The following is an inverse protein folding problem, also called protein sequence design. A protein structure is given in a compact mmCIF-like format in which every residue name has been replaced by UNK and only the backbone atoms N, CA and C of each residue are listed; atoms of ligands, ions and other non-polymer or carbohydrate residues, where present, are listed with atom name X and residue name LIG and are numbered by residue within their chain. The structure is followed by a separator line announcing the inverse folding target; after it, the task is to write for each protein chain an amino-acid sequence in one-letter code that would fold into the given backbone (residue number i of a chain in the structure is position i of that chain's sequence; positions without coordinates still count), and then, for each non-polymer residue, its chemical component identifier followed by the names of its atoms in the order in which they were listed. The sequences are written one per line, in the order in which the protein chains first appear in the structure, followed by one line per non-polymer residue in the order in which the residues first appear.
data_IF_400463078961
#
_entry.id   IF_400463078961
#
_cell.length_a   1.000
_cell.length_b   1.000
_cell.length_c   1.000
_cell.angle_alpha   90.00
_cell.angle_beta   90.00
_cell.angle_gamma   90.00
#
_symmetry.space_group_name_H-M   'P 1'
#
loop_
_entity.id
_entity.type
_entity.pdbx_description
1 polymer ?
#
# COMPACT_ATOMS: atom_id res chain seq x y z
N UNK A 1 -3.80 -28.74 -26.29
CA UNK A 1 -3.53 -27.47 -26.05
C UNK A 1 -3.70 -27.04 -24.50
N UNK A 2 -2.49 -26.46 -24.15
CA UNK A 2 -2.51 -26.22 -22.34
C UNK A 2 -3.66 -25.40 -21.94
N UNK A 3 -4.22 -25.77 -20.83
CA UNK A 3 -5.49 -24.53 -20.62
C UNK A 3 -4.86 -22.84 -20.23
N UNK A 4 -4.84 -22.33 -20.75
CA UNK A 4 -5.00 -20.68 -20.34
C UNK A 4 -5.48 -21.01 -18.71
N UNK A 5 -4.40 -21.06 -17.64
CA UNK A 5 -4.67 -20.91 -16.37
C UNK A 5 -4.67 -19.31 -16.48
N UNK A 6 -5.99 -19.09 -15.61
CA UNK A 6 -6.32 -17.37 -15.23
C UNK A 6 -4.17 -17.36 -14.53
N UNK A 7 -3.90 -15.97 -14.99
CA UNK A 7 -2.50 -16.31 -14.20
C UNK A 7 -3.23 -15.46 -12.90
N UNK A 8 -3.20 -15.80 -12.08
CA UNK A 8 -3.66 -15.28 -10.77
C UNK A 8 -2.74 -13.57 -10.44
N UNK A 9 -3.34 -12.36 -10.53
CA UNK A 9 -2.57 -11.46 -9.92
C UNK A 9 -2.06 -11.07 -8.92
N UNK A 10 -0.45 -11.32 -8.74
CA UNK A 10 0.01 -11.99 -7.50
C UNK A 10 0.30 -10.39 -6.46
N UNK A 11 -0.21 -10.30 -5.71
CA UNK A 11 0.19 -9.03 -4.69
C UNK A 11 0.92 -8.88 -3.48
N UNK A 12 1.68 -7.99 -3.36
CA UNK A 12 2.34 -7.70 -2.06
C UNK A 12 1.62 -6.46 -1.49
N UNK A 13 1.53 -6.56 0.06
CA UNK A 13 0.83 -5.61 0.83
C UNK A 13 2.05 -5.80 1.55
N UNK A 14 2.51 -4.48 1.67
CA UNK A 14 3.45 -4.15 2.43
C UNK A 14 3.33 -3.42 3.40
N UNK A 15 3.30 -2.99 4.61
CA UNK A 15 2.97 -1.94 5.64
C UNK A 15 3.73 -1.42 6.65
N UNK A 16 3.74 -0.11 7.80
CA UNK A 16 4.60 -0.02 8.62
C UNK A 16 3.38 0.42 9.48
N UNK A 17 3.43 0.32 10.67
CA UNK A 17 2.49 0.72 11.76
C UNK A 17 3.50 1.27 12.88
N UNK A 18 3.15 2.23 13.93
CA UNK A 18 3.15 2.05 15.19
C UNK A 18 2.34 1.49 16.23
N UNK A 19 0.98 2.61 15.78
CA UNK A 19 -0.42 2.18 17.07
C UNK A 19 -1.46 1.61 16.83
N UNK A 20 -1.03 0.58 15.63
CA UNK A 20 -1.82 -0.62 15.44
C UNK A 20 -3.08 -0.39 14.30
N UNK A 21 -3.31 1.32 13.88
CA UNK A 21 -3.87 1.43 13.15
C UNK A 21 -4.04 1.17 11.48
N UNK A 22 -2.99 1.67 10.98
CA UNK A 22 -2.19 0.95 9.95
C UNK A 22 -2.21 -0.49 9.78
N UNK A 23 -1.48 -1.50 10.65
CA UNK A 23 -1.79 -2.38 10.63
C UNK A 23 -3.04 -3.35 10.11
N UNK A 24 -4.36 -2.47 11.26
CA UNK A 24 -5.80 -3.02 11.25
C UNK A 24 -6.89 -3.02 9.54
N UNK A 25 -5.84 -1.58 9.46
CA UNK A 25 -6.34 -1.56 8.11
C UNK A 25 -5.48 -2.32 6.69
N UNK A 26 -4.35 -2.56 6.91
CA UNK A 26 -3.41 -3.40 6.09
C UNK A 26 -4.09 -4.76 6.30
N UNK A 27 -4.20 -5.57 7.03
CA UNK A 27 -5.13 -6.61 7.96
C UNK A 27 -6.72 -6.58 7.12
N UNK A 28 -7.39 -5.75 7.00
CA UNK A 28 -8.72 -5.84 6.71
C UNK A 28 -8.73 -5.53 5.00
N UNK A 29 -7.72 -4.73 4.37
CA UNK A 29 -7.54 -5.26 2.62
C UNK A 29 -7.08 -6.54 2.25
N UNK A 30 -6.46 -7.42 3.16
CA UNK A 30 -5.77 -8.66 2.77
C UNK A 30 -6.72 -9.40 2.92
N UNK A 31 -7.54 -8.99 4.36
CA UNK A 31 -8.91 -10.04 3.82
C UNK A 31 -9.77 -10.18 2.86
N UNK A 32 -9.76 -8.85 2.11
CA UNK A 32 -10.46 -8.83 0.84
C UNK A 32 -9.82 -9.24 -0.50
N UNK A 33 -8.68 -9.49 -0.37
CA UNK A 33 -7.60 -9.96 -1.33
C UNK A 33 -6.90 -10.90 -0.45
N UNK A 34 -7.44 -12.17 -0.03
CA UNK A 34 -6.78 -13.39 0.43
C UNK A 34 -5.53 -13.96 -0.33
N UNK A 35 -5.47 -13.63 -1.57
CA UNK A 35 -4.12 -13.86 -2.35
C UNK A 35 -2.68 -13.27 -1.81
N UNK A 36 -3.10 -12.16 -1.48
CA UNK A 36 -1.81 -11.13 -1.62
C UNK A 36 -1.19 -11.65 -0.05
N UNK A 37 0.05 -11.64 -0.48
CA UNK A 37 1.42 -11.45 0.65
C UNK A 37 0.69 -10.16 1.49
N UNK A 38 0.84 -10.82 3.07
CA UNK A 38 0.89 -9.69 3.71
C UNK A 38 2.37 -9.22 4.22
N UNK A 39 3.09 -8.21 4.33
CA UNK A 39 4.45 -8.11 4.96
C UNK A 39 4.23 -6.76 5.80
N UNK A 40 5.32 -7.07 6.64
CA UNK A 40 5.77 -5.36 7.66
C UNK A 40 6.96 -4.89 6.71
N UNK A 41 7.16 -3.73 6.67
CA UNK A 41 7.92 -2.97 5.44
C UNK A 41 9.36 -3.62 6.09
N UNK A 42 9.83 -4.45 7.42
CA UNK A 42 11.33 -4.69 7.68
C UNK A 42 11.66 -6.45 7.18
N UNK A 43 10.18 -7.22 7.06
CA UNK A 43 10.14 -8.45 6.21
C UNK A 43 9.96 -8.39 5.05
N UNK A 44 9.86 -7.50 4.51
CA UNK A 44 10.09 -7.41 2.66
C UNK A 44 11.15 -7.38 2.00
N UNK A 45 11.62 -8.10 1.65
CA UNK A 45 12.73 -8.22 0.43
C UNK A 45 12.55 -7.44 -0.60
N UNK A 46 12.46 -6.00 -1.22
CA UNK A 46 12.35 -5.56 -2.53
C UNK A 46 13.09 -6.03 -3.45
N UNK A 47 13.94 -7.07 -3.58
CA UNK A 47 14.58 -7.92 -4.70
C UNK A 47 13.81 -8.87 -5.06
N UNK A 48 12.09 -9.28 -4.53
CA UNK A 48 11.69 -10.15 -4.68
C UNK A 48 10.40 -9.59 -5.85
N UNK A 49 10.54 -8.08 -6.01
CA UNK A 49 9.67 -7.46 -6.55
C UNK A 49 8.96 -8.10 -8.00
N UNK A 50 10.21 -8.43 -8.67
CA UNK A 50 10.04 -9.34 -9.83
C UNK A 50 9.13 -10.20 -10.14
N UNK A 51 8.88 -11.21 -9.02
CA UNK A 51 7.71 -11.87 -8.87
C UNK A 51 6.54 -11.71 -8.29
N UNK A 52 6.06 -9.96 -8.38
CA UNK A 52 4.64 -9.47 -8.32
C UNK A 52 4.23 -8.70 -9.11
N UNK A 53 2.98 -8.72 -9.47
CA UNK A 53 1.92 -7.94 -10.50
C UNK A 53 2.14 -6.75 -9.88
N UNK A 54 1.59 -6.40 -8.88
CA UNK A 54 1.57 -5.39 -7.78
C UNK A 54 1.99 -5.48 -6.36
N UNK A 55 2.28 -3.98 -6.29
CA UNK A 55 2.59 -3.50 -4.78
C UNK A 55 1.56 -2.38 -4.45
N UNK A 56 1.05 -2.93 -2.56
CA UNK A 56 0.68 -2.07 -1.85
C UNK A 56 1.10 -1.55 -0.65
N UNK A 57 1.41 -0.40 -0.85
CA UNK A 57 2.44 0.18 0.67
C UNK A 57 1.75 1.00 1.26
N UNK A 58 1.46 0.35 2.69
CA UNK A 58 0.60 1.05 4.10
C UNK A 58 1.43 1.81 4.76
N UNK A 59 1.25 3.00 5.22
CA UNK A 59 1.98 3.81 6.27
C UNK A 59 0.82 4.63 6.71
N UNK A 60 1.62 5.09 8.17
CA UNK A 60 0.95 6.19 8.66
C UNK A 60 1.58 7.27 8.16
N UNK A 61 1.23 8.62 9.10
CA UNK A 61 2.36 9.85 8.89
C UNK A 61 2.37 10.02 10.48
N UNK A 62 4.24 10.88 10.38
CA UNK A 62 4.90 11.39 11.13
C UNK A 62 4.28 12.58 11.46
N UNK A 63 4.41 13.73 12.31
CA UNK A 63 5.03 15.04 12.66
C UNK A 63 3.86 15.68 11.50
N UNK A 64 4.66 16.37 11.02
CA UNK A 64 3.45 17.58 9.76
C UNK A 64 3.76 17.15 8.49
N UNK A 65 3.13 15.46 8.42
CA UNK A 65 2.80 14.84 6.90
C UNK A 65 3.89 14.27 6.57
N UNK A 66 4.76 13.99 7.35
CA UNK A 66 5.93 13.13 6.75
C UNK A 66 5.89 11.44 7.08
N UNK A 67 7.35 11.07 6.06
CA UNK A 67 7.12 9.43 6.62
C UNK A 67 7.89 9.35 7.78
N UNK A 68 7.71 8.26 8.30
CA UNK A 68 8.27 7.71 9.44
C UNK A 68 9.66 6.85 9.41
N UNK A 69 10.39 7.28 9.92
CA UNK A 69 11.90 6.68 9.50
C UNK A 69 12.33 5.48 8.88
N UNK A 70 11.01 4.46 9.07
CA UNK A 70 11.25 3.57 8.51
C UNK A 70 10.61 3.60 6.92
N UNK A 71 9.38 4.33 6.77
CA UNK A 71 8.95 4.23 6.04
C UNK A 71 9.72 4.86 4.36
N UNK A 72 10.28 5.90 5.55
CA UNK A 72 11.19 7.21 4.24
C UNK A 72 12.76 5.89 3.98
N UNK A 73 13.00 5.08 4.65
CA UNK A 73 13.79 4.03 4.49
C UNK A 73 13.51 3.48 3.06
N UNK A 74 12.46 2.59 3.50
CA UNK A 74 11.55 1.55 2.16
C UNK A 74 11.41 2.69 0.98
N UNK A 75 10.70 3.93 1.01
CA UNK A 75 10.63 5.00 -0.18
C UNK A 75 12.28 4.80 -1.15
N UNK A 76 12.98 5.36 0.03
CA UNK A 76 14.45 5.46 -1.04
C UNK A 76 14.77 4.31 -1.39
N UNK A 77 14.71 3.21 -0.85
CA UNK A 77 15.21 2.21 -1.72
C UNK A 77 14.39 1.48 -2.87
N UNK A 78 12.58 1.27 -2.89
CA UNK A 78 11.79 1.21 -3.99
C UNK A 78 11.99 2.37 -5.07
N UNK A 79 12.19 3.84 -4.74
CA UNK A 79 12.61 4.99 -5.78
C UNK A 79 13.65 4.64 -6.67
N UNK A 80 14.65 3.87 -6.23
CA UNK A 80 15.43 3.81 -7.16
C UNK A 80 15.71 1.94 -7.87
N UNK A 81 14.25 1.20 -8.00
CA UNK A 81 13.90 0.35 -8.75
C UNK A 81 13.35 0.58 -9.56
N UNK A 82 13.68 -0.73 -10.95
CA UNK A 82 13.06 -0.76 -12.39
C UNK A 82 11.43 -0.94 -12.24
N UNK A 83 10.50 -0.06 -11.20
CA UNK A 83 8.87 -0.62 -10.98
C UNK A 83 7.92 0.25 -12.14
N UNK A 84 8.04 0.28 -13.42
CA UNK A 84 7.55 0.76 -14.53
C UNK A 84 6.17 -0.24 -14.79
N UNK A 85 6.82 -1.56 -14.59
CA UNK A 85 5.50 -2.57 -14.58
C UNK A 85 4.21 -2.63 -13.67
N UNK A 86 4.76 -2.37 -12.55
CA UNK A 86 4.22 -2.91 -10.90
C UNK A 86 2.89 -2.01 -10.93
N UNK A 87 1.77 -2.66 -11.11
CA UNK A 87 0.56 -2.13 -10.74
C UNK A 87 0.29 -1.67 -8.86
N UNK A 88 0.45 -0.05 -8.82
CA UNK A 88 0.74 0.31 -7.11
C UNK A 88 -0.50 0.52 -6.55
N UNK A 89 -0.42 1.09 -5.36
CA UNK A 89 -1.42 1.36 -4.84
C UNK A 89 -0.93 1.98 -3.12
N UNK A 90 -2.12 3.21 -2.58
CA UNK A 90 -0.68 3.11 -1.31
C UNK A 90 -2.48 3.67 -0.28
N UNK A 91 -1.97 2.91 0.94
CA UNK A 91 -3.30 3.51 2.08
C UNK A 91 -2.47 3.57 3.15
N UNK A 92 -2.66 4.23 4.06
CA UNK A 92 -2.56 4.93 5.34
C UNK A 92 -3.41 5.64 6.00
N UNK A 93 -2.87 5.76 7.24
CA UNK A 93 -3.91 6.27 9.09
C UNK A 93 -2.97 7.26 8.90
N UNK A 94 -4.02 8.30 9.12
CA UNK A 94 -3.85 10.08 9.64
C UNK A 94 -5.14 10.42 10.47
N UNK A 95 -5.01 11.94 11.14
CA UNK A 95 -5.72 12.56 11.76
C UNK A 95 -6.21 13.76 10.86
N UNK A 96 -7.09 13.93 10.65
CA UNK A 96 -7.95 15.14 9.76
C UNK A 96 -7.94 16.33 10.80
N UNK A 97 -7.20 16.81 11.84
CA UNK A 97 -6.83 17.56 12.88
C UNK A 97 -5.22 18.22 12.65
N UNK A 98 -4.83 17.38 11.87
CA UNK A 98 -3.38 18.22 11.28
C UNK A 98 -3.89 18.53 9.75
N UNK A 99 -3.05 19.53 9.64
CA UNK A 99 -2.45 20.29 8.04
C UNK A 99 -2.21 19.13 7.10
N UNK A 100 -1.49 18.11 7.17
CA UNK A 100 -1.68 17.16 6.28
C UNK A 100 -2.04 15.93 6.73
N UNK A 101 -3.27 15.46 6.47
CA UNK A 101 -4.04 14.36 6.17
C UNK A 101 -3.33 13.21 5.59
N UNK A 102 -2.68 12.60 6.23
CA UNK A 102 -2.19 11.78 5.49
C UNK A 102 -0.78 11.94 4.59
N UNK A 103 0.44 12.84 5.15
CA UNK A 103 0.91 13.29 4.27
C UNK A 103 1.95 12.53 3.65
N UNK A 104 1.91 11.36 4.68
CA UNK A 104 2.98 9.86 3.98
C UNK A 104 2.41 9.27 2.71
N UNK A 105 1.05 9.17 3.08
CA UNK A 105 0.55 8.73 1.32
C UNK A 105 0.72 9.34 0.72
N UNK A 106 0.83 10.72 0.39
CA UNK A 106 1.33 11.86 -0.73
C UNK A 106 2.64 11.40 -1.10
N UNK A 107 3.27 11.38 -0.11
CA UNK A 107 5.07 11.34 -0.73
C UNK A 107 4.94 10.06 -1.48
N UNK A 108 4.42 8.80 -1.08
CA UNK A 108 4.27 7.72 -2.12
C UNK A 108 3.51 7.51 -2.96
N UNK A 109 2.01 8.56 -2.81
CA UNK A 109 1.56 8.58 -4.43
C UNK A 109 2.62 9.22 -5.47
N UNK A 110 3.17 10.37 -5.04
CA UNK A 110 3.48 11.42 -5.75
C UNK A 110 5.01 10.60 -6.73
N UNK A 111 5.37 9.65 -5.48
CA UNK A 111 6.74 8.74 -6.08
C UNK A 111 6.35 7.73 -7.25
N UNK A 112 5.60 6.88 -7.11
CA UNK A 112 5.03 5.76 -7.42
C UNK A 112 4.04 6.09 -8.96
N UNK A 113 3.45 7.52 -8.83
CA UNK A 113 2.92 8.28 -10.18
C UNK A 113 3.75 8.63 -10.86
N UNK A 114 4.84 8.90 -10.93
CA UNK A 114 5.99 8.89 -11.32
C UNK A 114 6.89 7.64 -12.14
N UNK A 115 6.61 6.74 -11.16
CA UNK A 115 7.54 5.35 -11.34
C UNK A 115 6.30 4.23 -11.77
N UNK A 116 5.70 4.38 -11.78
CA UNK A 116 4.84 2.91 -11.89
C UNK A 116 3.49 3.16 -12.54
N UNK A 117 2.60 2.27 -12.41
CA UNK A 117 1.01 2.38 -12.58
C UNK A 117 0.36 2.44 -11.39
N UNK A 118 0.41 3.56 -10.81
CA UNK A 118 -0.51 3.72 -9.78
C UNK A 118 -2.09 4.11 -9.75
N UNK A 119 -2.47 2.88 -9.10
CA UNK A 119 -4.50 3.18 -8.96
C UNK A 119 -4.81 3.84 -8.78
N UNK A 120 -4.39 3.66 -7.28
CA UNK A 120 -5.27 4.39 -6.43
C UNK A 120 -4.59 4.44 -4.88
N UNK A 121 -5.31 5.49 -4.21
CA UNK A 121 -4.71 5.88 -2.96
C UNK A 121 -5.98 6.09 -1.89
N UNK A 122 -5.85 5.49 -0.27
CA UNK A 122 -6.67 5.08 0.53
C UNK A 122 -6.10 6.07 1.39
N UNK A 123 -6.98 6.98 2.12
CA UNK A 123 -6.40 7.64 3.19
C UNK A 123 -7.54 7.65 4.42
N UNK A 124 -7.67 6.73 5.71
CA UNK A 124 -8.49 6.40 6.24
C UNK A 124 -8.17 7.81 7.58
N UNK A 125 -8.90 7.72 8.36
CA UNK A 125 -8.86 8.73 10.06
C UNK A 125 -8.58 7.80 10.44
N UNK A 126 -7.66 8.16 11.73
CA UNK A 126 -7.10 6.86 12.84
C UNK A 126 -7.33 5.15 12.77
N UNK A 127 -8.19 4.34 12.89
CA UNK A 127 -8.94 3.32 12.57
C UNK A 127 -9.81 3.37 12.12
N UNK A 128 -9.78 2.50 10.89
CA UNK A 128 -11.31 2.54 9.82
C UNK A 128 -12.37 2.10 10.53
N UNK A 129 -13.18 2.72 10.01
CA UNK A 129 -14.65 2.40 10.77
C UNK A 129 -15.44 1.02 9.60
N UNK A 130 -16.81 0.60 9.92
CA UNK A 130 -17.71 0.22 9.30
C UNK A 130 -17.98 1.24 8.01
N UNK A 131 -17.99 2.28 7.98
CA UNK A 131 -18.33 3.69 7.33
C UNK A 131 -17.15 3.13 5.88
N UNK A 132 -15.96 2.88 6.50
CA UNK A 132 -14.73 2.72 5.41
C UNK A 132 -15.04 1.65 5.06
N UNK A 133 -15.54 0.30 5.05
CA UNK A 133 -15.57 -0.98 4.43
C UNK A 133 -16.07 -0.49 2.45
N UNK A 134 -16.91 0.16 2.10
CA UNK A 134 -16.94 0.10 1.19
C UNK A 134 -16.07 0.41 -0.08
N UNK A 135 -15.08 1.86 0.82
CA UNK A 135 -13.95 1.79 0.26
C UNK A 135 -12.64 1.50 0.41
N UNK A 136 -12.58 0.39 1.07
CA UNK A 136 -11.84 -0.95 1.32
C UNK A 136 -11.85 -1.92 0.12
N UNK A 137 -13.03 -2.27 0.01
CA UNK A 137 -13.47 -2.89 -1.35
C UNK A 137 -13.48 -2.24 -2.68
N UNK A 138 -13.68 -1.13 -3.05
CA UNK A 138 -13.15 -0.61 -4.29
C UNK A 138 -11.96 -0.33 -4.22
N UNK A 139 -11.26 -0.44 -3.34
CA UNK A 139 -9.44 -0.35 -2.86
C UNK A 139 -9.01 -1.68 -3.82
N UNK A 140 -9.58 -2.71 -3.06
CA UNK A 140 -9.06 -3.91 -3.65
C UNK A 140 -9.35 -4.49 -5.04
N UNK A 141 -10.81 -4.08 -5.52
CA UNK A 141 -11.39 -4.05 -6.65
C UNK A 141 -10.42 -4.15 -8.24
N UNK A 142 -9.44 -2.81 -7.44
CA UNK A 142 -8.14 -2.45 -8.73
C UNK A 142 -7.25 -3.61 -8.66
N UNK A 143 -7.06 -4.29 -7.91
CA UNK A 143 -6.01 -5.14 -7.82
C UNK A 143 -6.42 -7.10 -8.56
N UNK A 144 -7.42 -7.11 -8.28
CA UNK A 144 -7.96 -8.03 -8.29
C UNK A 144 -8.08 -8.78 -10.17
N UNK A 145 -7.70 -8.12 -11.27
CA UNK A 145 -7.59 -7.93 -12.55
C UNK A 145 -6.57 -8.45 -13.49
#
# INVERSE_FOLDING_TARGET
MPAMGSMSCKVAIVYHSAGGNTKALAEALASLLPEAGLYRMNEFDLHTLPDYDALIVGTYTWGNGELPAKSAAFYKELEQLPIAYLKTGVFGTGETNYHHFCGAVDHFRDMLFAKSQLLVTLKIEQMYQESDLPRLQKFVLLFQN
#
